data_IF_941805379011
#
_entry.id   IF_941805379011
#
_cell.length_a   1.000
_cell.length_b   1.000
_cell.length_c   1.000
_cell.angle_alpha   90.00
_cell.angle_beta   90.00
_cell.angle_gamma   90.00
#
_symmetry.space_group_name_H-M   'P 1'
#
loop_
_entity.id
_entity.type
_entity.pdbx_description
1 polymer ?
#
# COMPACT_ATOMS: atom_id res chain seq x y z
N UNK A 1 18.99 -20.81 16.12
CA UNK A 1 19.34 -19.52 16.76
C UNK A 1 18.72 -18.74 16.72
N UNK A 2 18.32 -17.38 18.00
CA UNK A 2 17.82 -16.27 17.59
C UNK A 2 18.58 -15.43 16.52
N UNK A 3 18.45 -14.26 16.50
CA UNK A 3 18.83 -12.82 15.43
C UNK A 3 17.86 -12.00 16.19
N UNK A 4 19.08 -10.88 16.28
CA UNK A 4 18.61 -9.90 16.55
C UNK A 4 18.81 -8.59 15.46
N UNK A 5 17.24 -8.09 15.08
CA UNK A 5 17.04 -7.11 14.08
C UNK A 5 17.33 -5.44 14.71
N UNK A 6 17.86 -4.77 14.51
CA UNK A 6 17.91 -3.41 15.32
C UNK A 6 17.25 -2.71 14.39
N UNK A 7 16.34 -1.77 14.46
CA UNK A 7 15.47 -0.52 13.82
C UNK A 7 15.60 0.66 13.71
N UNK A 8 16.92 1.58 13.44
CA UNK A 8 16.81 2.67 14.15
C UNK A 8 16.15 3.72 13.20
N UNK A 9 15.30 4.47 13.63
CA UNK A 9 14.59 5.70 12.87
C UNK A 9 15.35 7.02 13.82
N UNK A 10 15.92 7.84 12.74
CA UNK A 10 16.41 9.38 13.28
C UNK A 10 15.46 10.43 12.20
N UNK A 11 15.15 11.40 13.25
CA UNK A 11 14.82 12.62 12.73
C UNK A 11 15.42 14.27 13.17
N UNK A 12 15.59 14.52 12.08
CA UNK A 12 16.03 16.17 12.51
C UNK A 12 15.13 17.35 12.77
N UNK A 13 14.12 17.16 13.70
CA UNK A 13 12.67 17.76 13.95
C UNK A 13 13.53 18.67 15.43
N UNK A 14 12.35 18.96 15.87
CA UNK A 14 12.22 19.70 17.32
C UNK A 14 12.96 18.92 18.21
N UNK A 15 13.09 17.66 18.31
CA UNK A 15 13.17 17.07 19.84
C UNK A 15 12.47 16.84 20.51
N UNK A 16 12.80 16.31 21.32
CA UNK A 16 11.69 16.14 22.66
C UNK A 16 12.55 16.43 24.26
N UNK A 17 11.81 16.66 24.82
CA UNK A 17 12.10 17.73 26.36
C UNK A 17 12.51 16.48 27.00
N UNK A 18 13.32 16.57 28.14
CA UNK A 18 13.68 15.40 29.50
C UNK A 18 12.53 14.97 29.78
N UNK A 19 11.86 15.70 30.71
CA UNK A 19 10.80 15.80 31.26
C UNK A 19 9.63 14.57 30.51
N UNK A 20 9.74 15.17 29.19
CA UNK A 20 8.65 14.18 28.63
C UNK A 20 9.07 12.73 27.52
N UNK A 21 10.70 12.72 27.72
CA UNK A 21 11.07 11.47 27.27
C UNK A 21 11.40 10.05 28.37
N UNK A 22 10.33 11.04 29.74
CA UNK A 22 10.23 9.69 30.86
C UNK A 22 9.03 9.26 30.70
N UNK A 23 7.97 9.94 30.11
CA UNK A 23 6.29 9.60 29.71
C UNK A 23 6.08 9.85 28.60
N UNK A 24 6.98 9.27 27.94
CA UNK A 24 6.81 9.38 26.00
C UNK A 24 6.09 7.93 25.73
N UNK A 25 6.41 6.97 26.61
CA UNK A 25 5.24 5.79 26.41
C UNK A 25 4.15 5.64 26.96
N UNK A 26 3.41 6.77 28.24
CA UNK A 26 2.44 6.70 28.66
C UNK A 26 1.37 7.09 27.78
N UNK A 27 0.54 6.12 28.48
CA UNK A 27 -1.02 6.67 27.43
C UNK A 27 -1.27 8.05 27.50
N UNK A 28 -1.82 9.03 26.20
CA UNK A 28 -2.26 10.14 26.27
C UNK A 28 -1.41 10.85 26.45
N UNK A 29 -0.25 10.80 26.40
CA UNK A 29 1.03 11.47 26.89
C UNK A 29 1.01 12.39 25.51
N UNK A 30 1.46 13.90 25.18
CA UNK A 30 1.36 14.68 24.44
C UNK A 30 2.59 15.81 25.19
N UNK A 31 3.39 16.54 24.15
CA UNK A 31 4.56 17.48 24.54
C UNK A 31 3.69 18.72 24.73
N UNK A 32 2.54 19.14 24.17
CA UNK A 32 1.80 20.36 23.96
C UNK A 32 0.21 20.42 23.16
N UNK A 33 -0.66 20.71 23.94
CA UNK A 33 -1.96 21.14 23.00
C UNK A 33 -2.28 21.35 22.31
N UNK A 34 -1.13 22.38 21.59
CA UNK A 34 -0.92 22.99 20.51
C UNK A 34 -0.65 22.47 19.31
N UNK A 35 0.09 21.27 19.46
CA UNK A 35 0.67 20.35 18.74
C UNK A 35 -0.67 19.55 18.28
N UNK A 36 -1.63 18.92 19.20
CA UNK A 36 -2.89 17.94 18.71
C UNK A 36 -3.19 18.94 17.82
N UNK A 37 -3.49 19.96 17.80
CA UNK A 37 -4.26 20.59 16.43
C UNK A 37 -4.02 20.72 15.51
N UNK A 38 -2.11 20.76 14.99
CA UNK A 38 -1.83 20.99 13.80
C UNK A 38 -1.38 19.38 13.16
N UNK A 39 -1.55 18.19 13.97
CA UNK A 39 -1.15 17.11 13.72
C UNK A 39 -1.41 15.69 13.89
N UNK A 40 -3.18 15.68 14.87
CA UNK A 40 -4.02 14.97 15.45
C UNK A 40 -3.63 13.69 15.47
N UNK A 41 -2.74 13.55 16.79
CA UNK A 41 -2.47 12.41 17.46
C UNK A 41 -2.73 12.05 18.61
N UNK A 42 -3.12 10.61 18.96
CA UNK A 42 -4.21 10.43 20.03
C UNK A 42 -3.42 10.12 21.63
N UNK A 43 -1.88 10.09 21.18
CA UNK A 43 -0.96 9.93 22.06
C UNK A 43 -0.93 8.70 22.81
N UNK A 44 -1.35 7.51 21.84
CA UNK A 44 -1.59 5.86 21.96
C UNK A 44 -0.85 5.19 21.26
N UNK A 45 0.00 6.06 20.25
CA UNK A 45 0.75 5.36 19.27
C UNK A 45 1.98 4.27 19.75
N UNK A 46 3.10 5.27 20.40
CA UNK A 46 3.91 5.26 21.02
C UNK A 46 4.00 3.98 22.38
N UNK A 47 2.87 4.30 22.85
CA UNK A 47 2.63 3.35 23.88
C UNK A 47 2.18 1.82 23.66
N UNK A 48 1.43 1.86 22.48
CA UNK A 48 1.22 0.84 22.00
C UNK A 48 2.40 -0.37 20.99
N UNK A 49 3.03 0.62 20.68
CA UNK A 49 4.71 0.30 19.72
C UNK A 49 5.58 -0.31 20.64
N UNK A 50 5.22 0.62 22.37
CA UNK A 50 6.34 -0.23 23.21
C UNK A 50 5.67 -1.69 23.91
N UNK A 51 4.04 -1.67 23.70
CA UNK A 51 3.82 -2.84 23.95
C UNK A 51 3.66 -4.08 22.94
N UNK A 52 3.66 -3.57 21.85
CA UNK A 52 3.86 -4.94 20.69
C UNK A 52 5.39 -4.96 20.67
N UNK A 53 6.13 -4.36 21.22
CA UNK A 53 7.85 -4.84 20.92
C UNK A 53 8.01 -5.84 22.12
N UNK A 54 7.64 -5.57 23.48
CA UNK A 54 8.03 -6.27 24.61
C UNK A 54 6.88 -7.77 24.60
N UNK A 55 5.89 -7.31 23.81
CA UNK A 55 5.16 -8.94 23.79
C UNK A 55 6.16 -9.73 22.37
N UNK A 56 6.65 -9.19 21.66
CA UNK A 56 7.65 -9.25 20.99
C UNK A 56 8.91 -9.71 21.70
N UNK A 57 9.48 -9.81 22.90
CA UNK A 57 10.31 -10.23 23.43
C UNK A 57 11.55 -9.13 22.96
N UNK A 58 11.23 -8.03 22.36
CA UNK A 58 12.33 -6.76 22.24
C UNK A 58 12.15 -5.61 22.96
N UNK A 59 12.67 -4.83 22.96
CA UNK A 59 13.49 -3.67 23.40
C UNK A 59 13.20 -2.55 22.77
N UNK A 60 12.49 -0.67 23.06
CA UNK A 60 12.50 -0.05 22.21
C UNK A 60 13.27 0.88 23.52
N UNK A 61 13.94 2.11 22.62
CA UNK A 61 14.64 3.28 23.43
C UNK A 61 14.83 4.34 22.50
N UNK A 62 14.90 5.46 23.09
CA UNK A 62 14.33 6.82 22.54
C UNK A 62 15.58 7.58 22.58
N UNK A 63 16.42 8.14 21.90
CA UNK A 63 17.40 9.28 22.69
C UNK A 63 17.11 10.41 21.35
N UNK A 64 16.84 11.58 22.28
CA UNK A 64 16.36 12.96 21.70
C UNK A 64 16.86 14.22 22.60
N UNK A 65 17.05 15.37 21.66
CA UNK A 65 17.15 16.43 22.12
C UNK A 65 16.71 17.69 21.41
N UNK A 66 16.28 18.56 22.27
CA UNK A 66 15.05 19.62 21.86
C UNK A 66 16.34 20.49 21.07
N UNK A 67 15.50 20.68 20.09
CA UNK A 67 16.06 21.46 18.49
C UNK A 67 17.18 20.47 17.95
N UNK A 68 17.26 19.42 17.95
CA UNK A 68 18.39 18.37 17.05
C UNK A 68 17.78 17.19 16.59
N UNK A 69 16.44 17.01 16.82
CA UNK A 69 15.85 15.71 16.57
C UNK A 69 15.92 14.74 17.53
N UNK A 70 15.30 13.16 17.10
CA UNK A 70 15.02 12.38 17.67
C UNK A 70 15.78 11.09 16.91
N UNK A 71 16.14 9.91 17.77
CA UNK A 71 16.80 8.43 17.60
C UNK A 71 15.98 7.64 18.16
N UNK A 72 14.88 6.89 17.68
CA UNK A 72 14.33 5.95 18.01
C UNK A 72 14.99 4.38 17.93
N UNK A 73 15.57 3.72 18.52
CA UNK A 73 16.03 2.28 18.54
C UNK A 73 14.97 1.37 18.86
N UNK A 74 14.95 0.46 17.80
CA UNK A 74 14.25 -0.84 18.36
C UNK A 74 14.74 -2.20 18.03
N UNK A 75 14.76 -2.97 19.06
CA UNK A 75 15.53 -3.97 18.76
C UNK A 75 14.14 -5.49 19.04
N UNK A 76 14.31 -6.19 18.20
CA UNK A 76 13.87 -7.50 18.18
C UNK A 76 14.01 -8.55 17.77
N UNK A 77 13.93 -9.84 18.58
CA UNK A 77 14.64 -11.46 18.36
C UNK A 77 13.60 -12.31 17.19
N UNK A 78 15.01 -12.61 15.96
CA UNK A 78 13.70 -13.40 15.30
C UNK A 78 14.27 -14.87 15.58
N UNK A 79 13.23 -15.93 15.27
CA UNK A 79 13.87 -17.31 15.28
C UNK A 79 14.13 -17.25 13.67
N UNK A 80 15.53 -18.34 13.34
CA UNK A 80 15.60 -18.59 11.52
C UNK A 80 14.60 -19.46 11.95
N UNK A 81 13.86 -18.98 10.68
CA UNK A 81 12.72 -20.14 10.06
C UNK A 81 13.51 -21.42 9.36
N UNK A 82 13.60 -22.69 9.58
CA UNK A 82 14.31 -24.06 9.36
C UNK A 82 13.97 -24.18 8.18
N UNK A 83 12.68 -24.08 7.90
CA UNK A 83 12.07 -24.46 6.30
C UNK A 83 11.84 -23.31 5.77
N UNK A 84 12.35 -22.00 5.14
CA UNK A 84 12.31 -21.41 4.74
C UNK A 84 11.32 -21.49 3.48
N UNK A 85 9.93 -20.76 3.48
CA UNK A 85 9.04 -21.29 2.28
C UNK A 85 9.84 -20.41 0.97
N UNK A 86 10.54 -20.86 0.45
CA UNK A 86 11.49 -20.64 -1.31
C UNK A 86 10.14 -19.92 -1.63
N UNK A 87 10.43 -18.66 -0.84
CA UNK A 87 9.61 -17.67 -2.14
C UNK A 87 9.90 -17.64 -3.32
N UNK A 88 9.04 -17.84 -4.34
CA UNK A 88 9.43 -18.14 -5.82
C UNK A 88 10.39 -16.68 -5.98
N UNK A 89 11.59 -16.22 -5.97
CA UNK A 89 12.43 -15.19 -6.70
C UNK A 89 11.98 -15.27 -7.60
N UNK A 90 10.77 -14.23 -7.83
CA UNK A 90 10.48 -13.59 -9.35
C UNK A 90 11.66 -13.62 -9.81
N UNK A 91 12.39 -14.41 -10.85
CA UNK A 91 13.21 -14.22 -11.72
C UNK A 91 13.30 -13.08 -12.78
N UNK A 92 13.30 -12.12 -12.48
CA UNK A 92 13.03 -10.55 -12.92
C UNK A 92 14.87 -9.72 -13.38
N UNK A 93 15.67 -10.97 -13.18
CA UNK A 93 16.85 -10.99 -13.15
C UNK A 93 16.90 -11.36 -15.11
N UNK A 94 16.22 -10.08 -15.78
CA UNK A 94 16.50 -10.36 -17.68
C UNK A 94 15.29 -10.06 -18.15
N UNK A 95 13.93 -9.94 -17.33
CA UNK A 95 12.87 -9.92 -18.39
C UNK A 95 12.73 -8.41 -18.48
N UNK A 96 13.08 -7.40 -19.32
CA UNK A 96 12.75 -6.26 -19.47
C UNK A 96 10.85 -6.14 -19.53
N UNK A 97 10.60 -5.59 -19.12
CA UNK A 97 8.87 -5.17 -18.65
C UNK A 97 8.99 -3.50 -20.07
N UNK A 98 8.00 -3.40 -21.06
CA UNK A 98 7.69 -2.62 -21.86
C UNK A 98 6.67 -2.17 -21.58
N UNK A 99 5.65 -1.39 -21.58
CA UNK A 99 4.39 -1.05 -21.43
C UNK A 99 3.78 0.23 -22.19
N UNK A 100 4.88 0.64 -23.08
CA UNK A 100 4.87 1.65 -23.47
C UNK A 100 3.72 1.56 -24.99
N UNK A 101 2.50 2.63 -24.06
CA UNK A 101 1.37 3.00 -25.40
C UNK A 101 0.17 2.18 -25.02
N UNK A 102 -0.01 1.60 -23.28
CA UNK A 102 -0.91 1.13 -22.77
C UNK A 102 -1.22 1.89 -21.53
N UNK A 103 -2.02 1.86 -20.81
CA UNK A 103 -2.77 2.86 -19.98
C UNK A 103 -3.55 2.25 -19.07
N UNK A 104 -3.37 2.61 -17.34
CA UNK A 104 -3.80 1.89 -16.37
C UNK A 104 -4.55 2.79 -15.89
N UNK A 105 -5.55 2.08 -14.91
CA UNK A 105 -6.37 3.17 -14.20
C UNK A 105 -6.15 2.95 -12.67
N UNK A 106 -5.56 3.70 -11.77
CA UNK A 106 -5.31 3.32 -10.32
C UNK A 106 -5.92 4.10 -9.86
N UNK A 107 -6.85 3.15 -8.83
CA UNK A 107 -7.59 4.04 -7.84
C UNK A 107 -6.78 3.81 -6.37
N UNK A 108 -6.40 4.83 -5.52
CA UNK A 108 -6.00 4.85 -4.41
C UNK A 108 -5.69 6.40 -4.03
N UNK A 109 -6.30 6.34 -2.56
CA UNK A 109 -6.74 7.52 -1.30
C UNK A 109 -5.67 8.20 -1.08
N UNK A 110 -4.06 7.47 -0.76
CA UNK A 110 -3.34 7.77 -0.45
C UNK A 110 -2.04 7.86 -1.35
N UNK A 111 -2.10 9.86 -1.06
CA UNK A 111 -1.30 9.86 -2.13
C UNK A 111 0.10 9.47 -2.61
N UNK A 112 1.35 9.14 -1.04
CA UNK A 112 1.83 8.36 -1.19
C UNK A 112 2.31 7.12 -1.93
N UNK A 113 1.37 6.31 -1.44
CA UNK A 113 1.17 5.15 -2.14
C UNK A 113 0.92 5.19 -3.60
N UNK A 114 0.12 6.02 -3.93
CA UNK A 114 -0.10 6.51 -5.56
C UNK A 114 0.90 7.07 -6.41
N UNK A 115 1.58 7.73 -5.89
CA UNK A 115 2.85 7.98 -6.47
C UNK A 115 3.80 7.58 -6.21
N UNK A 116 3.92 6.27 -5.47
CA UNK A 116 5.10 5.46 -5.27
C UNK A 116 4.61 4.30 -6.63
N UNK A 117 3.62 3.94 -6.43
CA UNK A 117 2.76 2.60 -8.25
C UNK A 117 2.87 3.94 -9.13
N UNK A 118 2.58 4.72 -9.44
CA UNK A 118 2.85 5.81 -10.52
C UNK A 118 4.52 5.48 -11.12
N UNK A 119 4.95 6.31 -10.13
CA UNK A 119 6.70 6.01 -10.65
C UNK A 119 6.98 4.38 -11.08
N UNK A 120 6.96 3.77 -10.32
CA UNK A 120 7.30 2.66 -11.18
C UNK A 120 6.48 1.90 -11.88
N UNK A 121 5.35 2.16 -12.24
CA UNK A 121 4.94 1.89 -13.51
C UNK A 121 5.39 2.43 -14.96
N UNK A 122 5.74 4.07 -14.65
CA UNK A 122 6.56 4.55 -15.25
C UNK A 122 7.89 4.44 -15.87
N UNK A 123 8.49 3.24 -15.18
CA UNK A 123 9.86 2.60 -15.16
C UNK A 123 9.64 2.66 -16.40
N UNK A 124 8.38 1.36 -16.60
CA UNK A 124 8.13 0.24 -17.71
C UNK A 124 7.05 1.19 -18.67
N UNK A 125 7.55 2.33 -18.50
CA UNK A 125 6.66 3.02 -20.24
C UNK A 125 5.31 3.10 -20.06
N UNK A 126 4.62 2.49 -18.75
CA UNK A 126 3.02 2.42 -18.70
C UNK A 126 2.63 4.06 -18.71
N UNK A 127 1.43 4.62 -18.72
CA UNK A 127 0.60 5.57 -18.53
C UNK A 127 -0.60 5.31 -17.35
N UNK A 128 -0.21 5.64 -16.88
CA UNK A 128 -1.69 6.24 -15.34
C UNK A 128 -2.32 6.78 -15.39
N UNK A 129 -3.79 6.80 -15.18
CA UNK A 129 -4.44 8.04 -14.99
C UNK A 129 -4.46 7.49 -12.95
N UNK A 130 -5.20 8.52 -12.15
CA UNK A 130 -4.79 8.29 -10.78
C UNK A 130 -6.52 8.95 -10.68
N UNK A 131 -7.07 7.68 -9.88
CA UNK A 131 -8.31 7.79 -9.12
C UNK A 131 -8.19 8.24 -7.49
N UNK A 132 -8.70 9.10 -6.90
CA UNK A 132 -8.44 9.50 -5.19
C UNK A 132 -9.53 8.20 -4.58
N UNK A 133 -10.55 8.23 -5.25
CA UNK A 133 -11.43 7.40 -4.81
C UNK A 133 -12.60 6.65 -5.84
N UNK A 134 -13.35 5.64 -5.23
CA UNK A 134 -14.02 5.08 -5.95
C UNK A 134 -14.78 5.44 -7.07
N UNK A 135 -15.73 6.32 -6.82
CA UNK A 135 -16.64 7.12 -7.04
C UNK A 135 -15.33 8.14 -8.90
N UNK A 136 -14.61 8.41 -8.47
CA UNK A 136 -13.73 9.10 -9.43
C UNK A 136 -13.04 7.88 -10.63
N UNK A 137 -12.68 6.86 -9.62
CA UNK A 137 -12.20 6.19 -10.58
C UNK A 137 -13.53 5.09 -12.13
N UNK A 138 -14.96 5.23 -11.27
CA UNK A 138 -15.56 5.14 -12.18
C UNK A 138 -16.34 6.20 -12.96
N UNK A 139 -16.38 7.05 -12.67
CA UNK A 139 -16.25 8.46 -13.72
C UNK A 139 -14.79 8.54 -14.90
N UNK A 140 -13.58 8.50 -14.17
CA UNK A 140 -12.72 8.48 -14.67
C UNK A 140 -13.02 7.09 -16.56
N UNK A 141 -13.46 5.83 -15.77
CA UNK A 141 -13.59 4.75 -16.78
C UNK A 141 -14.88 4.74 -17.87
N UNK A 142 -15.74 5.70 -17.09
CA UNK A 142 -16.91 5.48 -18.26
C UNK A 142 -16.40 6.72 -18.92
N UNK A 143 -15.68 8.26 -18.88
CA UNK A 143 -15.40 9.46 -19.66
C UNK A 143 -14.31 8.57 -20.71
N UNK A 144 -13.40 8.41 -20.42
CA UNK A 144 -12.49 7.47 -21.15
C UNK A 144 -13.02 6.23 -22.54
N UNK A 145 -12.18 6.40 -23.60
CA UNK A 145 -12.44 5.60 -25.09
C UNK A 145 -12.37 4.21 -24.55
N UNK A 146 -13.82 3.37 -25.02
CA UNK A 146 -13.56 1.86 -24.74
C UNK A 146 -12.28 1.49 -25.50
N UNK A 147 -12.00 0.54 -23.94
CA UNK A 147 -10.36 -0.20 -24.49
C UNK A 147 -9.15 0.45 -24.14
N UNK A 148 -9.23 1.45 -23.70
CA UNK A 148 -8.58 2.90 -23.44
C UNK A 148 -7.75 2.21 -22.62
N UNK A 149 -8.23 1.52 -21.12
CA UNK A 149 -7.80 0.92 -19.88
C UNK A 149 -7.39 -0.33 -20.61
N UNK A 150 -5.40 -0.92 -20.16
CA UNK A 150 -5.74 -2.37 -20.17
C UNK A 150 -5.77 -2.94 -19.08
N UNK A 151 -5.89 -2.36 -17.83
CA UNK A 151 -6.23 -2.77 -16.26
C UNK A 151 -6.40 -1.52 -15.69
N UNK A 152 -7.68 -1.90 -14.51
CA UNK A 152 -7.71 -1.33 -13.47
C UNK A 152 -7.12 -2.09 -12.09
N UNK A 153 -6.34 -1.39 -11.59
CA UNK A 153 -5.53 -1.37 -10.44
C UNK A 153 -6.71 -0.78 -9.09
N UNK A 154 -7.22 -1.25 -7.84
CA UNK A 154 -8.11 -0.48 -7.42
C UNK A 154 -8.22 -0.74 -6.00
N UNK A 155 -7.66 -0.07 -4.88
CA UNK A 155 -7.67 0.21 -3.52
C UNK A 155 -9.19 -0.65 -3.08
N UNK A 156 -9.63 -1.22 -2.25
CA UNK A 156 -10.40 -1.42 -1.13
C UNK A 156 -11.37 -0.52 -0.37
N UNK A 157 -10.43 -0.01 0.34
CA UNK A 157 -10.79 0.65 1.34
C UNK A 157 -9.94 2.14 1.10
N UNK A 158 -11.72 2.81 0.42
CA UNK A 158 -10.97 4.53 -0.10
C UNK A 158 -12.33 5.04 0.47
N UNK A 159 -12.40 6.07 0.86
CA UNK A 159 -13.32 7.56 1.38
C UNK A 159 -14.99 7.54 -0.14
N UNK A 160 -15.88 7.89 0.45
CA UNK A 160 -16.73 8.08 -0.58
C UNK A 160 -17.31 6.53 -1.52
N UNK A 161 -16.51 5.97 -2.09
CA UNK A 161 -16.62 4.87 -2.78
C UNK A 161 -15.59 4.08 -2.59
N UNK A 162 -16.18 2.42 -1.75
CA UNK A 162 -15.01 1.79 -1.67
C UNK A 162 -14.51 1.30 -3.12
N UNK A 163 -13.98 0.25 -2.99
CA UNK A 163 -13.14 -0.47 -4.16
C UNK A 163 -14.36 -1.71 -4.37
N UNK A 164 -14.90 -1.80 -3.79
CA UNK A 164 -16.11 -3.13 -3.99
C UNK A 164 -17.16 -2.40 -4.77
N UNK A 165 -18.09 -1.40 -4.55
CA UNK A 165 -18.58 -0.55 -5.31
C UNK A 165 -18.58 -0.20 -6.10
N UNK A 166 -16.99 0.40 -6.69
CA UNK A 166 -16.65 0.94 -7.65
C UNK A 166 -16.67 -0.32 -8.90
N UNK A 167 -16.50 -1.78 -8.49
CA UNK A 167 -15.98 -2.59 -9.18
C UNK A 167 -17.22 -3.17 -9.78
N UNK A 168 -18.09 -3.29 -8.92
CA UNK A 168 -19.35 -3.21 -9.26
C UNK A 168 -20.48 -2.29 -10.36
N UNK A 169 -20.27 -0.87 -10.08
CA UNK A 169 -20.28 -0.21 -11.20
C UNK A 169 -20.16 0.27 -12.41
N UNK A 170 -18.43 -0.66 -12.17
CA UNK A 170 -17.93 -0.58 -13.71
C UNK A 170 -18.73 -1.75 -14.68
N UNK A 171 -18.60 -3.18 -13.60
CA UNK A 171 -19.53 -4.54 -14.39
C UNK A 171 -20.52 -4.13 -14.69
N UNK A 172 -21.50 -3.10 -14.13
CA UNK A 172 -22.49 -2.99 -15.16
C UNK A 172 -22.88 -1.63 -15.88
N UNK A 173 -21.73 -1.54 -16.12
CA UNK A 173 -21.91 -0.19 -17.30
C UNK A 173 -22.29 -0.60 -19.07
N UNK A 174 -22.86 0.10 -19.35
CA UNK A 174 -23.34 -0.53 -20.79
C UNK A 174 -22.25 -0.08 -21.75
N UNK A 175 -20.79 -0.42 -21.62
CA UNK A 175 -19.75 -0.40 -22.29
C UNK A 175 -19.38 -1.50 -22.60
N UNK A 176 -18.89 -1.93 -23.98
CA UNK A 176 -18.11 -3.02 -24.42
C UNK A 176 -17.14 -3.53 -23.74
N UNK A 177 -16.56 -3.26 -22.94
CA UNK A 177 -15.01 -3.70 -22.33
C UNK A 177 -15.52 -3.59 -20.92
N UNK A 178 -17.24 -2.85 -20.25
CA UNK A 178 -17.38 -3.25 -18.86
C UNK A 178 -16.85 -4.73 -18.02
N UNK A 179 -17.44 -5.17 -19.06
CA UNK A 179 -17.82 -6.55 -18.62
C UNK A 179 -16.23 -7.54 -18.42
N UNK A 180 -15.25 -7.38 -19.37
CA UNK A 180 -13.71 -8.02 -19.61
C UNK A 180 -12.70 -7.14 -18.77
N UNK A 181 -12.29 -6.02 -18.88
CA UNK A 181 -11.83 -5.00 -18.61
C UNK A 181 -11.10 -5.55 -16.55
N UNK A 182 -10.02 -6.22 -16.99
CA UNK A 182 -9.53 -6.36 -15.90
C UNK A 182 -9.44 -5.82 -14.82
N UNK A 183 -9.97 -6.39 -13.65
CA UNK A 183 -9.77 -5.13 -12.29
C UNK A 183 -9.21 -6.14 -11.35
N UNK A 184 -8.06 -5.49 -10.88
CA UNK A 184 -7.82 -6.10 -9.40
C UNK A 184 -7.54 -5.43 -8.24
N UNK A 185 -8.00 -5.96 -7.06
CA UNK A 185 -7.96 -5.70 -5.73
C UNK A 185 -6.35 -5.14 -5.47
N UNK A 186 -6.04 -4.01 -4.68
CA UNK A 186 -5.34 -3.82 -4.04
C UNK A 186 -5.47 -4.25 -1.91
N UNK A 187 -5.06 -4.77 -1.38
CA UNK A 187 -5.81 -5.08 -0.49
C UNK A 187 -4.25 -4.81 0.65
N UNK A 188 -4.46 -4.80 2.15
CA UNK A 188 -3.30 -4.61 3.27
C UNK A 188 -3.40 -6.34 3.71
N UNK A 189 -4.74 -7.03 3.22
CA UNK A 189 -4.43 -8.64 4.09
C UNK A 189 -5.38 -9.15 2.72
N UNK A 190 -4.77 -10.42 2.73
CA UNK A 190 -4.91 -11.98 1.52
C UNK A 190 -5.62 -13.02 2.27
N UNK A 191 -6.98 -12.46 3.34
CA UNK A 191 -7.80 -12.87 3.92
C UNK A 191 -9.17 -14.20 2.87
N UNK A 192 -8.99 -15.20 2.90
CA UNK A 192 -10.07 -15.65 2.15
C UNK A 192 -11.33 -15.01 1.75
N UNK A 193 -11.98 -14.48 2.80
CA UNK A 193 -13.09 -13.77 2.98
C UNK A 193 -13.28 -12.10 2.30
N UNK A 194 -11.50 -11.37 2.55
CA UNK A 194 -11.38 -10.41 1.34
C UNK A 194 -11.37 -10.72 -0.04
N UNK A 195 -10.52 -11.36 -0.22
CA UNK A 195 -10.29 -12.57 -2.09
C UNK A 195 -12.22 -12.89 -2.68
N UNK A 196 -12.59 -13.18 -1.63
CA UNK A 196 -13.69 -13.99 -2.30
C UNK A 196 -15.01 -13.13 -2.12
N UNK A 197 -14.99 -11.71 -1.54
CA UNK A 197 -15.27 -10.57 -1.79
C UNK A 197 -14.93 -9.92 -2.89
N UNK A 198 -14.00 -9.54 -2.96
CA UNK A 198 -13.51 -9.04 -4.33
C UNK A 198 -13.92 -9.87 -5.78
N UNK A 199 -14.18 -11.35 -5.65
CA UNK A 199 -14.35 -12.00 -6.87
C UNK A 199 -16.06 -11.91 -7.01
N UNK A 200 -16.46 -11.84 -5.54
CA UNK A 200 -18.28 -11.13 -6.00
C UNK A 200 -18.31 -10.18 -6.33
N UNK A 201 -17.35 -9.06 -6.49
CA UNK A 201 -17.99 -7.73 -6.94
C UNK A 201 -17.38 -8.05 -8.32
N UNK A 202 -17.05 -8.61 -8.86
CA UNK A 202 -16.28 -9.10 -10.34
C UNK A 202 -15.20 -8.50 -10.97
N UNK A 203 -14.80 -8.75 -9.42
CA UNK A 203 -12.53 -8.28 -9.85
C UNK A 203 -12.19 -9.95 -10.30
N UNK A 204 -10.70 -9.76 -10.99
CA UNK A 204 -9.94 -10.49 -11.37
C UNK A 204 -9.36 -11.14 -10.63
N UNK A 205 -8.92 -10.90 -9.65
CA UNK A 205 -8.18 -10.84 -8.28
C UNK A 205 -7.74 -10.09 -7.27
N UNK A 206 -6.43 -10.21 -7.03
CA UNK A 206 -5.48 -9.19 -5.46
C UNK A 206 -4.11 -9.06 -5.98
N UNK A 207 -4.20 -8.21 -5.28
CA UNK A 207 -2.02 -7.47 -5.06
C UNK A 207 -2.10 -7.14 -3.45
N UNK A 208 -1.68 -7.85 -2.84
CA UNK A 208 -1.05 -7.58 -0.93
C UNK A 208 -0.12 -6.52 -1.40
N UNK A 209 -0.70 -5.61 -0.12
CA UNK A 209 -0.08 -4.22 0.06
C UNK A 209 1.47 -4.42 1.22
N UNK A 210 2.73 -4.97 1.68
CA UNK A 210 3.13 -4.00 -0.20
C UNK A 210 3.04 -4.37 -1.26
N UNK A 211 3.13 -3.56 -2.27
CA UNK A 211 3.31 -4.33 -3.68
C UNK A 211 4.36 -4.76 -4.01
N UNK A 212 4.89 -6.17 -4.47
CA UNK A 212 5.86 -6.65 -4.80
C UNK A 212 5.65 -6.36 -6.15
N UNK A 213 6.90 -5.52 -7.09
CA UNK A 213 6.58 -4.87 -8.62
C UNK A 213 7.11 -5.98 -9.49
N UNK A 214 7.70 -7.31 -9.40
CA UNK A 214 7.95 -7.78 -9.86
C UNK A 214 6.64 -8.69 -10.12
N UNK A 215 5.74 -8.55 -8.78
CA UNK A 215 4.80 -10.05 -9.26
C UNK A 215 3.40 -8.93 -9.77
N UNK A 216 3.46 -7.29 -9.37
CA UNK A 216 2.57 -6.88 -10.31
C UNK A 216 3.29 -6.40 -12.13
N UNK A 217 4.34 -6.55 -12.67
CA UNK A 217 4.83 -6.64 -13.72
C UNK A 217 4.64 -7.80 -14.10
N UNK A 218 4.45 -9.15 -13.86
CA UNK A 218 4.17 -10.43 -14.22
C UNK A 218 3.18 -10.55 -14.63
N UNK A 219 1.82 -9.70 -13.84
CA UNK A 219 0.64 -9.72 -13.99
C UNK A 219 0.16 -8.85 -15.08
N UNK A 220 0.78 -7.57 -15.05
CA UNK A 220 0.43 -7.03 -16.09
C UNK A 220 1.14 -7.20 -17.90
N UNK A 221 1.98 -8.28 -17.73
CA UNK A 221 2.95 -8.61 -19.02
C UNK A 221 1.42 -9.55 -19.34
N UNK A 222 0.94 -10.62 -18.24
CA UNK A 222 0.18 -11.88 -18.88
C UNK A 222 -1.05 -10.73 -19.16
N UNK A 223 -1.73 -9.48 -18.76
CA UNK A 223 -2.95 -8.92 -19.33
C UNK A 223 -2.73 -8.34 -20.67
N UNK A 224 -1.78 -7.97 -20.95
CA UNK A 224 -0.77 -7.11 -21.95
C UNK A 224 -1.45 -8.13 -23.20
N UNK A 225 -0.45 -9.36 -22.95
CA UNK A 225 -0.27 -10.10 -24.19
C UNK A 225 -1.16 -11.47 -24.29
N UNK A 226 -2.22 -11.78 -23.13
CA UNK A 226 -3.32 -12.20 -23.51
C UNK A 226 -4.05 -11.81 -24.96
N UNK A 227 -4.13 -12.53 -25.80
CA UNK A 227 -4.77 -12.04 -27.27
C UNK A 227 -6.31 -11.78 -27.06
N UNK A 228 -6.88 -11.86 -26.11
CA UNK A 228 -8.48 -11.42 -25.56
C UNK A 228 -8.86 -10.38 -25.56
N UNK A 229 -8.00 -9.07 -25.40
CA UNK A 229 -7.78 -7.73 -25.33
C UNK A 229 -7.66 -7.19 -26.52
N UNK A 230 -7.09 -7.41 -27.60
CA UNK A 230 -7.11 -6.88 -29.12
C UNK A 230 -8.06 -7.09 -29.78
N UNK A 231 -9.18 -6.51 -29.95
CA UNK A 231 -10.44 -6.37 -30.49
C UNK A 231 -10.84 -4.95 -30.82
#
# INVERSE_FOLDING_TARGET
>A
GRFYYHFILEDTGEGISEDMKERLFAPFEQESHTTAKQHGGSGLGLCITKNLVELMSGSISVESKKGKGTTFTVLLPFALDEHPVKRKKIETEGKHYNFAGKKLLLAEDTEFNADVVVELLGMVNMKVDLAKNGREAVELFLQSKPYEYCAILMDIRMPEMDGYEAARRIRAGDRPDAAYIPVYAITANAFVEDISAALNAGMNGHIVKPIEFGELYELLDGIVNEKGFQK
#
